data_IF_882379285129
#
_entry.id   IF_882379285129
#
_cell.length_a   1.000
_cell.length_b   1.000
_cell.length_c   1.000
_cell.angle_alpha   90.00
_cell.angle_beta   90.00
_cell.angle_gamma   90.00
#
_symmetry.space_group_name_H-M   'P 1'
#
loop_
_entity.id
_entity.type
_entity.pdbx_description
1 polymer ?
#
# COMPACT_ATOMS: atom_id res chain seq x y z
N UNK A 1 -31.95 -14.91 17.50
CA UNK A 1 -30.67 -15.86 17.35
C UNK A 1 -29.37 -14.87 17.31
N UNK A 2 -28.84 -15.12 18.32
CA UNK A 2 -27.81 -14.09 18.88
C UNK A 2 -26.37 -14.94 17.88
N UNK A 3 -25.63 -14.64 17.07
CA UNK A 3 -25.07 -15.20 16.69
C UNK A 3 -24.15 -14.96 17.25
N UNK A 4 -23.19 -15.32 18.16
CA UNK A 4 -22.04 -14.76 19.02
C UNK A 4 -21.08 -15.27 17.95
N UNK A 5 -20.49 -14.63 16.98
CA UNK A 5 -19.96 -14.08 16.17
C UNK A 5 -18.46 -13.76 17.31
N UNK A 6 -17.58 -14.96 17.18
CA UNK A 6 -16.40 -14.99 17.59
C UNK A 6 -15.42 -14.01 16.30
N UNK A 7 -15.39 -13.00 16.88
CA UNK A 7 -14.59 -11.71 15.79
C UNK A 7 -13.21 -12.35 15.41
N UNK A 8 -13.21 -12.58 14.41
CA UNK A 8 -11.35 -13.65 14.40
C UNK A 8 -10.73 -11.78 14.14
N UNK A 9 -10.38 -12.08 15.25
CA UNK A 9 -9.29 -10.98 15.31
C UNK A 9 -8.68 -10.99 14.14
N UNK A 10 -8.03 -10.74 13.05
CA UNK A 10 -7.25 -10.89 11.48
C UNK A 10 -5.74 -9.92 12.32
N UNK A 11 -5.36 -10.81 12.58
CA UNK A 11 -3.63 -10.37 12.90
C UNK A 11 -3.00 -9.77 11.61
N UNK A 12 -3.16 -8.41 11.67
CA UNK A 12 -1.82 -8.37 10.27
C UNK A 12 -0.36 -8.04 10.51
N UNK A 13 0.52 -9.12 10.42
CA UNK A 13 1.84 -9.12 10.83
C UNK A 13 2.79 -8.36 9.99
N UNK A 14 4.07 -7.61 10.40
CA UNK A 14 4.82 -6.71 10.36
C UNK A 14 5.28 -7.13 9.31
N UNK A 15 5.95 -6.38 7.95
CA UNK A 15 6.54 -6.90 6.83
C UNK A 15 7.64 -7.00 7.38
N UNK A 16 8.24 -6.77 8.36
CA UNK A 16 9.91 -7.27 8.98
C UNK A 16 9.63 -8.61 9.78
N UNK A 17 8.53 -9.22 10.16
CA UNK A 17 8.18 -10.27 10.45
C UNK A 17 8.35 -11.21 9.43
N UNK A 18 7.54 -10.98 8.20
CA UNK A 18 7.34 -11.88 7.53
C UNK A 18 8.56 -12.17 6.31
N UNK A 19 9.23 -11.24 6.09
CA UNK A 19 10.25 -11.15 4.76
C UNK A 19 11.74 -10.80 5.39
N UNK A 20 13.01 -11.46 5.94
CA UNK A 20 14.37 -11.40 6.22
C UNK A 20 15.18 -10.35 5.49
N UNK A 21 14.90 -10.67 3.66
CA UNK A 21 15.05 -9.57 2.98
C UNK A 21 14.83 -7.86 3.33
N UNK A 22 13.29 -7.56 3.44
CA UNK A 22 12.86 -6.29 3.84
C UNK A 22 13.39 -5.71 4.85
N UNK A 23 13.40 -6.38 6.02
CA UNK A 23 14.08 -6.31 7.28
C UNK A 23 15.65 -5.43 7.19
N UNK A 24 16.51 -6.51 6.71
CA UNK A 24 17.69 -6.35 6.16
C UNK A 24 17.68 -4.86 5.22
N UNK A 25 17.39 -4.71 3.77
CA UNK A 25 16.85 -3.52 3.55
C UNK A 25 16.47 -2.37 4.08
N UNK A 26 15.73 -2.77 5.37
CA UNK A 26 15.83 -1.46 6.05
C UNK A 26 16.59 -0.76 7.43
N UNK A 27 17.47 -1.91 7.51
CA UNK A 27 18.60 -1.57 8.66
C UNK A 27 19.65 -1.34 7.83
N UNK A 28 20.11 -1.78 6.40
CA UNK A 28 21.03 -1.14 5.64
C UNK A 28 20.85 0.21 5.27
N UNK A 29 19.76 0.84 4.61
CA UNK A 29 19.45 1.97 4.95
C UNK A 29 19.39 2.96 6.18
N UNK A 30 19.35 2.04 6.98
CA UNK A 30 19.62 2.80 8.40
C UNK A 30 20.88 3.36 8.75
N UNK A 31 21.58 2.39 8.56
CA UNK A 31 23.24 2.04 8.43
C UNK A 31 23.52 3.84 7.39
N UNK A 32 22.98 3.14 6.34
CA UNK A 32 23.87 4.21 5.26
C UNK A 32 23.44 5.88 5.81
N UNK A 33 22.04 5.85 6.16
CA UNK A 33 21.98 7.32 6.81
C UNK A 33 22.41 7.72 8.21
N UNK A 34 22.74 6.64 9.11
CA UNK A 34 23.29 7.10 10.19
C UNK A 34 24.86 7.46 9.44
N UNK A 35 25.98 6.70 8.85
CA UNK A 35 26.62 7.03 8.11
C UNK A 35 27.34 8.59 7.40
N UNK A 36 26.21 8.78 6.41
CA UNK A 36 26.25 10.47 6.13
C UNK A 36 25.46 10.99 7.32
N UNK A 37 24.89 11.13 8.50
CA UNK A 37 25.08 12.00 9.25
C UNK A 37 25.92 12.28 10.34
N UNK A 38 27.23 11.04 10.41
CA UNK A 38 28.56 10.85 11.01
C UNK A 38 29.57 12.00 10.00
N UNK A 39 29.65 12.11 8.70
CA UNK A 39 30.40 12.54 7.66
C UNK A 39 29.75 14.09 7.24
N UNK A 40 28.62 14.57 8.04
CA UNK A 40 28.13 15.92 8.03
C UNK A 40 28.70 16.49 9.23
N UNK A 41 28.63 16.00 10.31
CA UNK A 41 29.18 15.92 11.34
C UNK A 41 30.64 16.47 11.58
N UNK A 42 31.66 15.84 10.47
CA UNK A 42 32.80 15.45 10.57
C UNK A 42 33.43 16.92 9.45
N UNK A 43 32.62 16.68 8.40
CA UNK A 43 32.42 17.79 7.46
C UNK A 43 32.07 19.15 8.29
N UNK A 44 31.36 19.52 8.97
CA UNK A 44 31.50 21.19 9.47
C UNK A 44 31.96 21.06 10.49
N UNK A 45 32.97 20.62 11.30
CA UNK A 45 33.75 20.31 12.34
C UNK A 45 35.15 20.53 11.54
N UNK A 46 34.99 20.68 10.00
CA UNK A 46 36.42 20.78 9.72
C UNK A 46 36.41 21.58 9.13
N UNK A 47 35.31 22.35 8.56
CA UNK A 47 35.32 24.13 8.05
C UNK A 47 35.68 24.73 9.09
N UNK A 48 34.72 24.30 9.99
CA UNK A 48 34.55 25.61 11.10
C UNK A 48 36.38 25.33 12.03
N UNK A 49 36.95 24.70 11.58
CA UNK A 49 38.38 24.29 12.12
C UNK A 49 38.94 25.18 11.01
N UNK A 50 39.13 25.25 9.68
CA UNK A 50 39.18 25.86 8.65
C UNK A 50 39.26 27.27 8.21
N UNK A 51 37.96 27.66 8.63
CA UNK A 51 37.56 28.62 9.04
C UNK A 51 38.36 29.70 10.19
N UNK A 52 38.17 28.81 10.93
CA UNK A 52 39.38 29.34 12.27
C UNK A 52 41.05 29.84 11.71
N UNK A 53 41.40 28.37 11.35
CA UNK A 53 42.16 28.52 10.94
C UNK A 53 42.93 30.34 9.36
N UNK A 54 43.33 31.01 9.36
CA UNK A 54 43.56 31.70 8.72
C UNK A 54 44.56 30.77 7.70
N UNK A 55 44.14 30.34 6.69
CA UNK A 55 44.66 29.55 5.81
C UNK A 55 45.80 30.24 4.93
N UNK A 56 47.22 29.36 5.92
CA UNK A 56 48.93 29.43 5.65
C UNK A 56 48.88 28.18 4.48
N UNK A 57 49.51 28.91 2.78
CA UNK A 57 49.20 27.57 2.24
C UNK A 57 50.65 26.63 2.19
N UNK A 58 50.53 25.58 1.87
CA UNK A 58 51.72 24.39 2.17
C UNK A 58 53.06 25.25 1.69
N UNK A 59 53.13 25.92 0.82
CA UNK A 59 54.22 27.25 0.22
C UNK A 59 54.64 27.65 1.87
N UNK A 60 53.57 28.10 1.77
CA UNK A 60 53.87 29.11 3.21
C UNK A 60 54.75 28.58 3.95
N UNK A 61 53.51 27.57 4.29
CA UNK A 61 54.38 26.19 6.16
C UNK A 61 55.98 26.65 5.74
N UNK A 62 56.42 25.83 4.63
CA UNK A 62 57.30 25.88 4.09
C UNK A 62 58.69 26.99 4.34
N UNK A 63 57.87 28.38 3.89
CA UNK A 63 58.81 29.59 3.77
C UNK A 63 58.90 29.44 5.25
N UNK A 64 57.22 29.38 6.16
CA UNK A 64 57.56 29.87 7.42
C UNK A 64 58.74 29.22 8.46
N UNK A 65 58.58 27.69 7.98
CA UNK A 65 59.84 26.70 8.15
C UNK A 65 61.24 27.32 7.96
N UNK A 66 61.85 27.55 6.37
CA UNK A 66 62.53 28.13 5.73
C UNK A 66 63.36 29.66 6.89
N UNK A 67 62.21 30.53 7.34
CA UNK A 67 62.37 31.95 7.90
C UNK A 67 61.98 31.68 9.90
N UNK A 68 62.44 30.03 10.15
CA UNK A 68 62.51 29.53 11.43
C UNK A 68 61.31 30.29 12.20
N UNK A 69 60.40 30.30 11.70
CA UNK A 69 59.33 30.41 12.18
C UNK A 69 58.65 28.95 12.10
N UNK A 70 59.06 28.19 13.20
CA UNK A 70 58.12 26.49 13.18
C UNK A 70 57.19 26.48 14.00
N UNK A 71 56.74 27.28 14.25
CA UNK A 71 55.50 26.90 15.34
C UNK A 71 54.11 27.36 14.37
N UNK A 72 54.55 28.44 13.39
CA UNK A 72 53.29 28.82 12.21
C UNK A 72 53.81 28.04 11.15
N UNK A 73 54.58 27.41 11.03
CA UNK A 73 54.33 26.01 9.83
C UNK A 73 54.08 24.89 10.45
N UNK A 74 53.97 24.80 11.61
CA UNK A 74 53.41 23.44 12.04
C UNK A 74 51.97 23.82 11.91
N UNK A 75 51.14 24.66 12.62
CA UNK A 75 49.94 25.22 12.05
C UNK A 75 49.67 25.27 11.16
N UNK A 76 50.28 25.87 10.22
CA UNK A 76 49.93 25.42 8.69
C UNK A 76 49.85 24.12 7.69
N UNK A 77 50.99 23.43 8.50
CA UNK A 77 50.56 21.59 8.50
C UNK A 77 49.77 20.96 8.74
N UNK A 78 48.97 21.35 9.89
CA UNK A 78 47.59 20.32 10.56
C UNK A 78 46.60 21.00 9.55
N UNK A 79 46.29 22.22 9.15
CA UNK A 79 45.08 23.06 8.21
C UNK A 79 45.49 22.55 6.49
N UNK A 80 46.68 22.02 5.94
CA UNK A 80 46.75 20.86 5.17
C UNK A 80 46.19 19.79 5.20
N UNK A 81 46.25 19.00 6.01
CA UNK A 81 45.93 18.11 6.88
C UNK A 81 44.67 18.33 7.05
N UNK A 82 43.53 19.00 7.72
CA UNK A 82 42.60 18.97 7.87
C UNK A 82 41.47 19.36 6.45
N UNK A 83 42.61 20.30 5.35
CA UNK A 83 41.87 20.07 3.78
C UNK A 83 42.26 19.02 3.16
N UNK A 84 42.71 18.20 3.71
CA UNK A 84 42.94 16.99 3.06
C UNK A 84 41.96 15.95 3.48
N UNK A 85 41.73 16.15 4.53
CA UNK A 85 40.39 15.14 5.25
C UNK A 85 39.44 15.76 4.74
N UNK A 86 39.16 16.94 4.31
CA UNK A 86 37.54 17.52 4.04
C UNK A 86 37.05 16.86 2.56
N UNK A 87 38.31 16.26 2.13
CA UNK A 87 38.35 16.16 0.69
C UNK A 87 37.80 14.66 0.74
N UNK A 88 38.32 13.89 1.65
CA UNK A 88 37.99 12.48 1.81
C UNK A 88 36.54 12.18 2.06
N UNK A 89 36.13 13.38 3.12
CA UNK A 89 34.47 12.82 3.56
C UNK A 89 33.83 13.50 2.73
N UNK A 90 33.84 14.94 2.11
CA UNK A 90 33.21 14.80 0.75
C UNK A 90 33.15 13.89 -0.12
N UNK A 91 34.34 13.13 -0.19
CA UNK A 91 34.12 12.00 -1.40
C UNK A 91 33.21 11.42 -0.79
N UNK A 92 33.27 10.59 0.40
CA UNK A 92 33.08 9.34 1.00
C UNK A 92 31.66 9.94 1.06
N UNK A 93 31.17 11.10 1.32
CA UNK A 93 29.45 11.77 1.68
C UNK A 93 28.64 11.80 0.18
N UNK A 94 29.32 12.04 -0.86
CA UNK A 94 28.94 11.41 -2.21
C UNK A 94 28.54 10.32 -2.70
N UNK A 95 29.61 9.40 -2.37
CA UNK A 95 29.80 7.80 -2.54
C UNK A 95 28.32 7.43 -1.61
N UNK A 96 28.34 7.59 -0.51
CA UNK A 96 27.58 6.99 0.50
C UNK A 96 26.08 7.40 -0.22
N UNK A 97 25.86 8.80 -0.31
CA UNK A 97 24.66 9.22 -0.81
C UNK A 97 24.10 8.76 -2.24
N UNK A 98 24.77 8.00 -2.94
CA UNK A 98 24.79 7.34 -3.90
C UNK A 98 24.49 6.30 -3.69
N UNK A 99 25.20 5.63 -2.76
CA UNK A 99 25.02 3.88 -2.32
C UNK A 99 23.27 3.91 -1.64
N UNK A 100 22.52 4.81 -1.18
CA UNK A 100 21.87 5.34 -0.78
C UNK A 100 20.84 5.21 -1.70
N UNK A 101 20.82 6.30 -2.65
CA UNK A 101 20.10 6.33 -3.88
C UNK A 101 19.95 4.74 -4.69
N UNK A 102 20.79 4.07 -4.95
CA UNK A 102 20.95 2.93 -5.80
C UNK A 102 20.53 1.33 -4.65
N UNK A 103 20.05 1.93 -3.37
CA UNK A 103 19.72 0.66 -2.40
C UNK A 103 18.04 0.89 -2.37
N UNK A 104 17.39 1.89 -2.87
CA UNK A 104 16.02 2.65 -2.60
C UNK A 104 15.16 1.71 -3.44
N UNK A 105 15.85 0.77 -4.83
CA UNK A 105 14.99 0.36 -6.08
C UNK A 105 14.77 -1.13 -5.08
N UNK A 106 16.16 -1.70 -4.63
CA UNK A 106 15.83 -2.92 -3.28
C UNK A 106 15.31 -3.10 -2.48
N UNK A 107 15.23 -1.86 -1.90
CA UNK A 107 14.04 -1.96 -0.71
C UNK A 107 12.62 -1.64 -1.10
N UNK A 108 12.20 -1.01 -1.92
CA UNK A 108 11.15 -0.94 -2.72
C UNK A 108 10.89 -2.63 -3.35
N UNK A 109 11.60 -3.42 -3.93
CA UNK A 109 11.28 -4.65 -4.60
C UNK A 109 11.20 -5.59 -3.20
N UNK A 110 11.41 -5.40 -2.11
CA UNK A 110 11.79 -5.91 -0.74
C UNK A 110 10.27 -6.13 -0.30
N UNK A 111 10.46 -4.70 0.06
CA UNK A 111 8.71 -3.94 0.66
C UNK A 111 7.57 -4.77 -0.20
N UNK A 112 7.60 -4.84 -1.66
CA UNK A 112 6.70 -5.20 -2.60
C UNK A 112 6.26 -6.61 -2.58
N UNK A 113 7.52 -7.74 -1.99
CA UNK A 113 7.23 -9.16 -1.93
C UNK A 113 7.06 -9.45 -0.52
N UNK A 114 7.76 -8.66 0.66
CA UNK A 114 6.70 -8.50 2.08
C UNK A 114 5.48 -8.54 1.70
N UNK A 115 4.79 -7.50 1.22
CA UNK A 115 3.46 -7.04 1.23
C UNK A 115 2.28 -7.97 0.67
N UNK A 116 2.90 -8.59 -0.26
CA UNK A 116 2.51 -10.20 -1.30
C UNK A 116 2.30 -10.79 0.18
N UNK A 117 3.17 -11.54 1.02
CA UNK A 117 3.45 -12.44 1.87
C UNK A 117 2.53 -12.11 2.69
N UNK A 118 2.37 -10.84 3.11
CA UNK A 118 1.20 -10.15 4.52
C UNK A 118 -0.17 -10.15 4.20
N UNK A 119 -0.44 -9.86 2.51
CA UNK A 119 -1.74 -10.03 1.86
C UNK A 119 -2.00 -11.75 1.47
N UNK A 120 -1.30 -12.82 1.01
CA UNK A 120 -1.48 -13.88 1.00
C UNK A 120 -1.88 -14.35 2.70
N UNK A 121 -1.25 -14.04 3.64
CA UNK A 121 -1.61 -14.26 4.85
C UNK A 121 -2.84 -14.03 5.50
N UNK A 122 -3.13 -12.25 5.12
CA UNK A 122 -4.76 -12.14 5.25
C UNK A 122 -5.34 -12.65 4.25
N UNK A 123 -5.44 -13.10 3.00
CA UNK A 123 -6.18 -13.04 2.82
C UNK A 123 -7.80 -13.87 2.39
N UNK A 124 -7.35 -14.96 3.54
CA UNK A 124 -8.24 -16.02 3.81
C UNK A 124 -9.37 -15.10 5.01
N UNK A 125 -8.65 -14.73 6.08
CA UNK A 125 -9.80 -14.08 6.91
C UNK A 125 -10.55 -12.61 6.35
N UNK A 126 -9.86 -11.80 5.54
CA UNK A 126 -10.72 -10.96 4.51
C UNK A 126 -11.78 -11.29 3.55
N UNK A 127 -11.62 -12.82 3.07
CA UNK A 127 -12.84 -13.22 1.60
C UNK A 127 -13.59 -13.32 2.62
N UNK A 128 -13.66 -14.12 4.03
CA UNK A 128 -14.73 -14.61 5.03
C UNK A 128 -15.48 -13.61 5.97
N UNK A 129 -14.70 -12.53 5.96
CA UNK A 129 -15.15 -11.13 6.47
C UNK A 129 -16.01 -10.54 4.71
N UNK A 130 -15.80 -10.43 3.78
CA UNK A 130 -16.81 -10.15 3.02
C UNK A 130 -17.49 -10.57 2.70
N UNK A 131 -17.42 -12.42 2.37
CA UNK A 131 -18.48 -12.74 2.71
C UNK A 131 -19.81 -12.64 3.55
N UNK A 132 -19.46 -12.76 4.38
CA UNK A 132 -20.38 -12.33 5.85
C UNK A 132 -20.94 -11.15 5.66
N UNK A 133 -20.09 -9.98 5.01
CA UNK A 133 -20.93 -8.31 5.13
C UNK A 133 -21.48 -8.88 3.62
N UNK A 134 -21.46 -9.58 2.91
CA UNK A 134 -22.63 -9.79 1.21
C UNK A 134 -24.23 -10.32 1.76
N UNK A 135 -23.44 -11.66 2.95
CA UNK A 135 -24.72 -11.96 3.57
C UNK A 135 -25.98 -10.91 3.89
N UNK A 136 -25.27 -9.74 5.00
CA UNK A 136 -25.64 -9.17 5.84
C UNK A 136 -26.56 -8.38 4.94
N UNK A 137 -26.23 -7.64 3.77
CA UNK A 137 -26.05 -6.90 2.33
C UNK A 137 -27.38 -7.26 2.09
N UNK A 138 -27.34 -8.78 1.71
CA UNK A 138 -28.54 -9.95 0.88
C UNK A 138 -29.63 -9.68 1.80
N UNK A 139 -29.57 -9.95 3.47
CA UNK A 139 -30.84 -10.10 3.92
C UNK A 139 -31.11 -8.54 4.45
N UNK A 140 -30.30 -7.54 4.53
CA UNK A 140 -31.04 -5.77 4.83
C UNK A 140 -31.95 -5.54 3.28
N UNK A 141 -31.22 -6.38 2.06
CA UNK A 141 -31.89 -6.18 0.99
C UNK A 141 -33.27 -6.27 0.51
N UNK A 142 -33.37 -7.77 1.41
CA UNK A 142 -34.56 -8.52 1.53
C UNK A 142 -35.66 -7.56 2.35
N UNK A 143 -35.42 -7.47 3.67
CA UNK A 143 -36.04 -6.15 4.29
C UNK A 143 -36.45 -4.91 3.92
N UNK A 144 -35.55 -5.12 3.33
CA UNK A 144 -35.87 -3.12 2.63
C UNK A 144 -37.33 -3.79 1.65
N UNK A 145 -37.12 -4.64 1.01
CA UNK A 145 -37.83 -5.10 -0.19
C UNK A 145 -39.50 -5.05 0.72
N UNK A 146 -39.05 -6.16 1.96
CA UNK A 146 -40.74 -6.39 2.41
C UNK A 146 -41.46 -5.03 3.66
N UNK A 147 -40.47 -4.14 3.41
CA UNK A 147 -40.79 -3.06 3.83
C UNK A 147 -41.62 -2.19 2.31
N UNK A 148 -40.82 -2.03 1.70
CA UNK A 148 -41.21 -1.36 0.47
C UNK A 148 -43.06 -2.02 0.08
N UNK A 149 -43.35 -2.91 0.27
CA UNK A 149 -44.29 -3.89 0.08
C UNK A 149 -45.43 -3.93 0.92
N UNK A 150 -44.74 -3.26 2.06
CA UNK A 150 -46.04 -3.25 3.21
C UNK A 150 -46.46 -1.90 3.06
N UNK A 151 -45.42 -0.59 2.91
CA UNK A 151 -45.53 1.08 2.39
C UNK A 151 -46.97 0.85 0.95
N UNK A 152 -46.63 -0.30 -0.37
CA UNK A 152 -47.45 0.12 -1.09
C UNK A 152 -48.99 -1.14 -0.89
N UNK A 153 -48.93 -1.74 0.24
CA UNK A 153 -50.07 -2.42 0.75
C UNK A 153 -50.66 -1.21 1.42
N UNK A 154 -50.17 -0.59 2.07
CA UNK A 154 -50.64 1.04 3.25
C UNK A 154 -51.32 1.54 2.00
N UNK A 155 -50.70 2.64 0.64
CA UNK A 155 -51.16 3.28 0.22
C UNK A 155 -52.06 2.27 -0.93
N UNK A 156 -52.14 1.09 -1.56
CA UNK A 156 -53.12 0.41 -2.07
C UNK A 156 -54.35 0.36 -1.36
N UNK A 157 -54.56 0.40 0.19
CA UNK A 157 -55.53 0.36 0.69
C UNK A 157 -55.97 1.00 1.34
N UNK A 158 -56.10 2.59 0.63
CA UNK A 158 -56.20 4.05 1.03
C UNK A 158 -55.96 4.20 2.66
N UNK A 159 -54.88 3.87 3.37
CA UNK A 159 -54.38 4.12 4.33
C UNK A 159 -53.36 5.29 4.50
N UNK A 160 -53.70 6.61 5.23
CA UNK A 160 -52.91 7.07 5.91
C UNK A 160 -52.37 7.11 6.98
N UNK A 161 -50.90 6.56 6.72
CA UNK A 161 -50.26 5.99 7.39
C UNK A 161 -49.22 6.83 7.93
N UNK A 162 -48.51 8.08 6.86
CA UNK A 162 -47.51 9.09 7.13
C UNK A 162 -47.65 9.69 8.54
N UNK A 163 -48.92 9.92 9.10
CA UNK A 163 -49.54 10.60 10.00
C UNK A 163 -49.28 9.96 11.35
N UNK A 164 -49.15 8.55 11.53
CA UNK A 164 -49.09 7.80 12.47
C UNK A 164 -47.84 6.68 12.07
N UNK A 165 -47.28 6.95 11.58
CA UNK A 165 -45.90 6.28 11.43
C UNK A 165 -44.84 7.11 10.88
N UNK A 166 -44.01 7.43 11.31
CA UNK A 166 -42.66 8.20 10.47
C UNK A 166 -41.99 7.44 9.23
N UNK A 167 -41.92 7.52 7.87
CA UNK A 167 -41.36 7.20 6.99
C UNK A 167 -39.79 7.00 7.47
N UNK A 168 -38.94 5.56 7.63
CA UNK A 168 -37.85 6.10 7.52
C UNK A 168 -37.36 4.98 6.77
N UNK A 169 -37.07 5.30 5.08
CA UNK A 169 -37.12 4.24 4.01
C UNK A 169 -35.83 4.27 4.23
N UNK A 170 -34.80 3.64 3.83
CA UNK A 170 -33.38 3.50 3.84
C UNK A 170 -32.49 3.66 2.54
N UNK A 171 -32.70 5.21 2.09
CA UNK A 171 -32.33 5.53 0.51
C UNK A 171 -31.04 5.33 0.20
N UNK A 172 -29.69 4.82 1.06
CA UNK A 172 -28.75 4.64 0.86
C UNK A 172 -28.74 3.24 0.03
N UNK A 173 -29.58 2.43 0.23
CA UNK A 173 -29.26 1.11 -0.63
C UNK A 173 -30.16 1.46 -1.94
N UNK A 174 -30.59 2.60 -2.38
CA UNK A 174 -31.06 2.76 -3.78
C UNK A 174 -32.74 2.10 -3.82
N UNK A 175 -33.12 1.78 -4.91
CA UNK A 175 -34.21 1.28 -5.09
C UNK A 175 -34.77 0.21 -4.26
N UNK A 176 -35.73 -0.14 -4.12
CA UNK A 176 -35.85 -1.52 -3.54
C UNK A 176 -36.00 -2.79 -4.54
N UNK A 177 -36.37 -2.58 -5.49
CA UNK A 177 -36.68 -3.38 -6.72
C UNK A 177 -35.70 -3.27 -7.70
N UNK A 178 -34.89 -2.46 -7.65
CA UNK A 178 -33.71 -1.72 -8.78
C UNK A 178 -32.45 -2.99 -8.05
N UNK A 179 -32.62 -3.47 -9.59
CA UNK A 179 -31.11 -4.73 -9.64
C UNK A 179 -30.29 -4.15 -10.62
N UNK A 180 -30.33 -2.58 -10.52
CA UNK A 180 -28.53 -2.15 -11.15
C UNK A 180 -28.61 -1.32 -9.69
N UNK A 181 -28.95 -0.89 -8.42
CA UNK A 181 -28.34 -0.84 -7.43
C UNK A 181 -27.35 -0.80 -7.12
N UNK A 182 -27.32 -0.32 -6.06
CA UNK A 182 -25.59 -0.03 -5.21
C UNK A 182 -25.30 -1.71 -4.77
N UNK A 183 -26.29 -2.14 -4.04
CA UNK A 183 -25.95 -3.42 -3.41
C UNK A 183 -26.06 -4.73 -4.42
N UNK A 184 -26.83 -4.26 -5.35
CA UNK A 184 -27.03 -5.20 -6.14
C UNK A 184 -25.68 -5.51 -7.49
N UNK A 185 -25.07 -4.31 -7.76
CA UNK A 185 -23.61 -3.88 -8.34
C UNK A 185 -22.01 -4.78 -7.29
N UNK A 186 -22.63 -4.16 -6.26
CA UNK A 186 -21.47 -4.88 -5.22
C UNK A 186 -21.46 -6.41 -4.93
N UNK A 187 -22.44 -6.73 -4.97
CA UNK A 187 -22.44 -8.31 -4.84
C UNK A 187 -22.37 -8.69 -5.83
N UNK A 188 -22.35 -8.22 -6.76
CA UNK A 188 -22.57 -8.81 -8.64
C UNK A 188 -20.29 -8.88 -8.28
N UNK A 189 -20.45 -7.92 -8.09
CA UNK A 189 -18.48 -7.79 -7.97
C UNK A 189 -17.70 -8.75 -6.44
N UNK A 190 -18.50 -9.12 -5.80
CA UNK A 190 -18.37 -10.03 -4.84
C UNK A 190 -18.35 -11.49 -5.52
N UNK A 191 -19.12 -11.90 -6.21
CA UNK A 191 -19.20 -12.86 -7.31
C UNK A 191 -17.91 -12.64 -8.13
N UNK A 192 -18.10 -12.06 -9.00
CA UNK A 192 -17.24 -11.67 -9.89
C UNK A 192 -16.01 -11.98 -9.23
N UNK A 193 -15.23 -11.66 -8.21
CA UNK A 193 -13.87 -11.73 -7.74
C UNK A 193 -13.68 -13.00 -6.69
N UNK A 194 -14.74 -13.88 -6.83
CA UNK A 194 -15.13 -14.96 -5.70
C UNK A 194 -14.92 -14.68 -4.60
N UNK A 195 -15.52 -13.91 -3.87
CA UNK A 195 -15.98 -13.28 -2.48
C UNK A 195 -17.16 -14.74 -2.25
N UNK A 196 -18.24 -14.59 -2.82
CA UNK A 196 -19.27 -15.26 -2.63
C UNK A 196 -19.72 -16.00 -3.65
N UNK A 197 -20.48 -16.84 -3.84
CA UNK A 197 -20.45 -18.34 -4.84
C UNK A 197 -21.72 -17.60 -6.23
N UNK A 198 -22.37 -17.17 -5.46
CA UNK A 198 -24.01 -16.51 -5.47
C UNK A 198 -24.58 -15.43 -5.30
N UNK A 199 -25.28 -14.59 -5.73
CA UNK A 199 -26.14 -13.82 -5.22
C UNK A 199 -27.29 -13.79 -4.94
N UNK A 200 -28.57 -13.63 -4.22
CA UNK A 200 -30.16 -13.77 -4.26
C UNK A 200 -30.49 -13.79 -5.72
N UNK A 201 -31.45 -14.18 -6.40
CA UNK A 201 -31.92 -14.28 -7.83
C UNK A 201 -32.53 -12.53 -8.03
N UNK A 202 -33.40 -11.90 -7.17
CA UNK A 202 -34.11 -10.90 -7.09
C UNK A 202 -32.61 -9.56 -6.94
N UNK A 203 -31.43 -10.23 -6.74
CA UNK A 203 -30.64 -9.36 -6.44
C UNK A 203 -29.53 -9.45 -7.77
N UNK A 204 -29.46 -10.05 -8.84
CA UNK A 204 -28.56 -10.67 -9.46
C UNK A 204 -28.62 -9.58 -10.89
N UNK A 205 -27.39 -9.24 -11.25
CA UNK A 205 -26.66 -8.14 -12.04
C UNK A 205 -25.43 -8.51 -12.70
N UNK A 206 -25.82 -8.83 -14.12
CA UNK A 206 -26.74 -8.70 -15.14
C UNK A 206 -27.72 -9.65 -14.86
N UNK A 207 -29.01 -9.33 -15.41
CA UNK A 207 -30.11 -10.33 -15.41
C UNK A 207 -29.78 -11.98 -16.09
N UNK A 208 -29.49 -13.37 -15.09
CA UNK A 208 -29.13 -14.15 -15.50
C UNK A 208 -29.55 -14.36 -16.76
N UNK A 209 -28.78 -14.83 -18.16
CA UNK A 209 -28.84 -15.06 -19.68
C UNK A 209 -30.14 -15.76 -19.28
N UNK A 210 -31.18 -15.90 -20.25
CA UNK A 210 -32.35 -16.44 -19.99
C UNK A 210 -31.84 -17.62 -20.44
N UNK A 211 -32.25 -18.92 -19.59
CA UNK A 211 -32.15 -20.29 -20.27
C UNK A 211 -31.65 -20.76 -21.30
N UNK A 212 -32.25 -20.59 -22.26
CA UNK A 212 -31.92 -20.20 -23.72
C UNK A 212 -30.86 -19.91 -24.23
N UNK A 213 -29.98 -19.35 -23.69
CA UNK A 213 -28.26 -18.52 -24.07
C UNK A 213 -27.50 -19.01 -23.23
N UNK A 214 -27.75 -20.35 -22.42
CA UNK A 214 -26.70 -20.89 -21.34
C UNK A 214 -26.00 -21.78 -22.07
N UNK A 215 -26.30 -22.73 -23.33
CA UNK A 215 -26.22 -23.27 -24.39
C UNK A 215 -24.98 -22.41 -25.57
N UNK A 216 -25.40 -21.73 -25.55
CA UNK A 216 -24.37 -20.51 -26.90
C UNK A 216 -22.86 -20.37 -26.55
N UNK A 217 -23.18 -19.68 -24.85
CA UNK A 217 -21.78 -19.45 -24.02
C UNK A 217 -20.91 -20.22 -24.20
N UNK A 218 -21.32 -21.65 -23.60
CA UNK A 218 -20.30 -22.51 -22.88
C UNK A 218 -19.68 -22.77 -24.24
N UNK A 219 -20.32 -22.87 -25.37
CA UNK A 219 -19.79 -23.77 -26.87
C UNK A 219 -18.76 -22.31 -27.17
N UNK A 220 -18.91 -21.34 -27.37
CA UNK A 220 -17.62 -20.05 -27.45
C UNK A 220 -16.91 -19.94 -26.45
N UNK A 221 -16.88 -20.51 -25.33
CA UNK A 221 -15.78 -20.65 -23.99
C UNK A 221 -14.96 -21.96 -24.71
N UNK A 222 -15.43 -23.32 -24.85
CA UNK A 222 -14.52 -24.04 -25.22
C UNK A 222 -13.98 -23.86 -26.48
N UNK A 223 -14.60 -23.45 -27.64
CA UNK A 223 -14.00 -23.44 -28.87
C UNK A 223 -13.11 -22.46 -28.65
N UNK A 224 -13.05 -21.07 -27.83
CA UNK A 224 -11.56 -20.36 -27.69
C UNK A 224 -10.61 -21.39 -26.85
N UNK A 225 -11.04 -21.83 -25.67
CA UNK A 225 -10.16 -22.92 -25.93
C UNK A 225 -9.65 -24.10 -26.20
N UNK A 226 -10.05 -24.40 -27.17
CA UNK A 226 -9.76 -25.49 -27.95
C UNK A 226 -8.53 -24.75 -29.20
N UNK A 227 -8.90 -23.84 -29.89
CA UNK A 227 -8.46 -23.23 -31.25
C UNK A 227 -6.56 -22.43 -30.93
N UNK A 228 -6.22 -22.57 -29.26
CA UNK A 228 -4.74 -22.33 -29.89
C UNK A 228 -3.71 -22.94 -30.01
N UNK A 229 -3.95 -23.97 -30.66
CA UNK A 229 -2.58 -24.98 -29.96
C UNK A 229 -2.55 -25.60 -31.97
N UNK A 230 -1.65 -24.61 -32.85
CA UNK A 230 -1.52 -25.65 -33.88
C UNK A 230 -1.11 -24.09 -34.65
N UNK A 231 0.25 -23.70 -33.94
CA UNK A 231 1.27 -22.72 -35.22
C UNK A 231 2.49 -22.68 -34.79
N UNK A 232 2.85 -23.75 -35.02
CA UNK A 232 4.32 -23.29 -35.07
C UNK A 232 5.27 -24.09 -36.05
N UNK A 233 5.58 -24.06 -37.66
CA UNK A 233 6.34 -24.62 -38.33
C UNK A 233 7.13 -23.49 -39.06
#
# INVERSE_FOLDING_TARGET
MAANGKMHDIRVPDLAEVSAEYRQAVEQRGRLRARIAELEREENDLLDRLRRAQTVSARDAQALAILGRTEEADTAVREGRSAGRLGEVRTELAATRRALELHEPELQAARREASRRVCETVAPGYRELVARMAEQLAALAETHRTYQRLVDALEGGDVMWTGHMRPMMPTFLGGAFDRQGRVARWLAEAVAYGFIQSVPEELAWPPPAPATLRGTYKRVRDAVKGGGGASSA
#
